data_IF_561918772443
#
_entry.id   IF_561918772443
#
_cell.length_a   1.000
_cell.length_b   1.000
_cell.length_c   1.000
_cell.angle_alpha   90.00
_cell.angle_beta   90.00
_cell.angle_gamma   90.00
#
_symmetry.space_group_name_H-M   'P 1'
#
loop_
_entity.id
_entity.type
_entity.pdbx_description
1 polymer ?
#
# COMPACT_ATOMS: atom_id res chain seq x y z
N UNK A 1 0.61 10.25 -36.08
CA UNK A 1 -0.33 9.82 -35.85
C UNK A 1 -0.15 9.50 -34.29
N UNK A 2 1.25 9.13 -33.66
CA UNK A 2 1.79 8.78 -32.41
C UNK A 2 1.64 10.30 -30.76
N UNK A 3 2.59 11.27 -32.02
CA UNK A 3 2.49 12.15 -31.95
C UNK A 3 1.18 13.07 -31.16
N UNK A 4 -0.18 12.82 -32.47
CA UNK A 4 -1.42 13.66 -31.74
C UNK A 4 -2.01 12.60 -30.97
N UNK A 5 -1.29 11.33 -30.66
CA UNK A 5 -2.49 10.95 -29.50
C UNK A 5 -1.67 10.99 -28.13
N UNK A 6 -0.58 11.41 -28.03
CA UNK A 6 0.23 11.81 -26.93
C UNK A 6 -0.39 13.10 -26.32
N UNK A 7 -0.15 14.02 -27.64
CA UNK A 7 -0.64 15.47 -27.29
C UNK A 7 -2.12 15.08 -26.36
N UNK A 8 -2.95 14.69 -27.07
CA UNK A 8 -4.62 14.24 -27.01
C UNK A 8 -4.51 14.02 -25.15
N UNK A 9 -3.66 13.36 -24.95
CA UNK A 9 -3.97 12.83 -23.48
C UNK A 9 -3.33 13.64 -22.73
N UNK A 10 -2.26 14.20 -22.62
CA UNK A 10 -1.74 15.29 -21.95
C UNK A 10 -2.30 16.57 -22.10
N UNK A 11 -3.19 16.82 -22.81
CA UNK A 11 -4.30 18.14 -23.30
C UNK A 11 -5.89 17.77 -22.77
N UNK A 12 -6.13 16.86 -22.42
CA UNK A 12 -7.35 16.45 -22.17
C UNK A 12 -8.06 15.61 -21.56
N UNK A 13 -6.67 14.42 -21.36
CA UNK A 13 -7.68 13.32 -20.43
C UNK A 13 -7.60 13.94 -18.78
N UNK A 14 -8.58 13.18 -18.38
CA UNK A 14 -9.03 13.74 -16.45
C UNK A 14 -7.42 13.34 -15.60
N UNK A 15 -6.74 12.45 -16.66
CA UNK A 15 -6.11 11.98 -15.85
C UNK A 15 -4.58 13.04 -15.29
N UNK A 16 -4.70 13.57 -16.66
CA UNK A 16 -3.09 14.59 -16.96
C UNK A 16 -4.15 15.61 -16.11
N UNK A 17 -3.31 16.30 -15.36
CA UNK A 17 -3.56 17.10 -14.25
C UNK A 17 -2.70 18.12 -13.53
N UNK A 18 -2.80 18.66 -13.09
CA UNK A 18 -1.80 19.93 -13.35
C UNK A 18 -0.89 20.05 -11.83
N UNK A 19 -0.41 19.58 -11.48
CA UNK A 19 0.82 19.00 -10.11
C UNK A 19 0.90 19.99 -9.01
N UNK A 20 0.66 19.27 -8.34
CA UNK A 20 0.41 20.13 -6.72
C UNK A 20 2.04 20.30 -6.11
N UNK A 21 2.46 21.72 -6.20
CA UNK A 21 3.70 22.12 -6.25
C UNK A 21 3.79 22.96 -4.54
N UNK A 22 2.89 22.85 -3.88
CA UNK A 22 3.19 23.26 -2.32
C UNK A 22 4.57 23.18 -1.71
N UNK A 23 4.90 22.29 -1.53
CA UNK A 23 6.15 21.54 -1.17
C UNK A 23 6.59 20.36 -2.22
N UNK A 24 7.67 19.83 -1.89
CA UNK A 24 7.96 18.32 -2.30
C UNK A 24 6.96 17.17 -1.69
N UNK A 25 6.72 17.16 -1.07
CA UNK A 25 6.14 16.25 -0.54
C UNK A 25 4.78 16.07 -1.43
N UNK A 26 4.24 17.31 -1.12
CA UNK A 26 2.90 17.45 -2.41
C UNK A 26 3.00 16.98 -3.75
N UNK A 27 4.51 17.12 -4.49
CA UNK A 27 4.49 17.01 -5.52
C UNK A 27 5.15 15.39 -5.50
N UNK A 28 5.53 14.24 -4.91
CA UNK A 28 6.08 13.07 -4.53
C UNK A 28 4.34 12.67 -4.37
N UNK A 29 3.41 13.22 -3.60
CA UNK A 29 2.22 12.26 -3.30
C UNK A 29 1.16 12.56 -4.41
N UNK A 30 1.12 13.09 -5.31
CA UNK A 30 0.65 13.62 -6.63
C UNK A 30 0.56 12.57 -7.32
N UNK A 31 2.43 12.57 -7.61
CA UNK A 31 2.66 11.65 -8.56
C UNK A 31 2.21 9.62 -8.00
N UNK A 32 1.80 9.79 -6.98
CA UNK A 32 1.76 8.17 -6.55
C UNK A 32 0.11 8.14 -6.00
N UNK A 33 -0.32 9.15 -6.95
CA UNK A 33 -1.98 8.81 -6.90
C UNK A 33 -2.09 7.83 -7.37
N UNK A 34 -3.99 7.41 -6.78
CA UNK A 34 -4.32 6.56 -7.37
C UNK A 34 -5.80 7.00 -7.61
N UNK A 35 -6.58 6.55 -8.50
CA UNK A 35 -7.96 7.12 -8.65
C UNK A 35 -8.95 5.83 -8.98
N UNK A 36 -9.79 5.72 -8.52
CA UNK A 36 -11.21 4.89 -9.05
C UNK A 36 -12.14 5.91 -9.93
N UNK A 37 -11.53 6.91 -10.46
CA UNK A 37 -12.71 7.45 -11.21
C UNK A 37 -11.96 7.75 -12.57
N UNK A 38 -12.62 8.45 -13.41
CA UNK A 38 -11.81 8.45 -14.68
C UNK A 38 -12.62 7.58 -15.76
N UNK A 39 -12.29 7.95 -16.83
CA UNK A 39 -12.15 6.75 -18.64
C UNK A 39 -11.83 5.26 -18.11
N UNK A 40 -13.18 4.39 -18.01
CA UNK A 40 -12.96 2.65 -17.37
C UNK A 40 -13.29 2.50 -16.34
N UNK A 41 -13.73 3.85 -15.14
CA UNK A 41 -13.63 3.70 -13.49
C UNK A 41 -15.04 4.19 -13.33
N UNK A 42 -15.40 4.56 -12.22
CA UNK A 42 -16.64 4.52 -11.33
C UNK A 42 -16.71 6.21 -11.33
N UNK A 43 -18.45 6.91 -11.51
CA UNK A 43 -18.64 7.81 -10.99
C UNK A 43 -18.78 7.92 -9.59
N UNK A 44 -18.80 9.19 -9.15
CA UNK A 44 -18.86 9.58 -8.24
C UNK A 44 -20.46 8.94 -7.20
N UNK A 45 -21.76 9.15 -8.00
CA UNK A 45 -22.73 8.77 -8.23
C UNK A 45 -23.11 7.22 -7.96
N UNK A 46 -22.27 6.41 -8.47
CA UNK A 46 -22.58 5.11 -8.54
C UNK A 46 -21.44 4.44 -7.18
N UNK A 47 -21.02 5.57 -6.92
CA UNK A 47 -19.83 4.69 -6.05
C UNK A 47 -20.23 4.91 -4.53
N UNK A 48 -20.32 3.68 -3.97
CA UNK A 48 -21.18 2.85 -2.56
C UNK A 48 -20.32 2.70 -1.48
N UNK A 49 -20.65 2.67 -0.44
CA UNK A 49 -19.74 2.10 0.71
C UNK A 49 -18.43 1.06 0.29
N UNK A 50 -19.03 -0.22 -0.31
CA UNK A 50 -18.49 -0.83 -1.03
C UNK A 50 -16.84 -0.75 -1.78
N UNK A 51 -17.13 0.10 -2.23
CA UNK A 51 -15.80 0.49 -3.08
C UNK A 51 -14.83 1.34 -2.48
N UNK A 52 -15.37 2.08 -1.58
CA UNK A 52 -14.64 3.30 -0.53
C UNK A 52 -14.22 2.37 0.38
N UNK A 53 -14.27 1.09 1.03
CA UNK A 53 -13.97 0.51 1.61
C UNK A 53 -12.40 0.28 1.89
N UNK A 54 -11.96 -0.11 2.75
CA UNK A 54 -10.45 -0.63 2.72
C UNK A 54 -10.85 -2.52 2.56
N UNK A 55 -10.12 -2.74 1.82
CA UNK A 55 -10.48 -4.60 1.53
C UNK A 55 -8.86 -5.18 1.95
N UNK A 56 -9.00 -6.08 2.65
CA UNK A 56 -7.13 -6.60 2.74
C UNK A 56 -6.63 -6.68 1.40
N UNK A 57 -6.74 -6.78 0.35
CA UNK A 57 -5.80 -6.93 -0.97
C UNK A 57 -5.20 -5.27 -1.18
N UNK A 58 -5.52 -4.54 0.27
CA UNK A 58 -4.82 -3.40 0.13
C UNK A 58 -3.56 -3.13 0.73
N UNK A 59 -3.55 -3.98 2.14
CA UNK A 59 -2.12 -4.45 2.67
C UNK A 59 -0.77 -4.34 1.89
N UNK A 60 -0.10 -3.30 1.71
CA UNK A 60 1.20 -3.11 1.70
C UNK A 60 0.98 -2.60 -0.16
N UNK A 61 0.30 -2.46 -0.32
CA UNK A 61 -0.22 -1.46 -1.70
C UNK A 61 -0.92 -0.24 -1.64
N UNK A 62 -2.03 0.02 -1.22
CA UNK A 62 -2.59 1.17 -1.09
C UNK A 62 -2.44 1.46 0.60
N UNK A 63 -2.16 2.63 0.82
CA UNK A 63 -2.32 3.30 2.21
C UNK A 63 -3.93 2.98 2.26
N UNK A 64 -4.16 3.24 3.71
CA UNK A 64 -5.60 2.95 4.34
C UNK A 64 -6.00 4.39 5.23
N UNK A 65 -4.77 5.19 5.56
CA UNK A 65 -5.18 6.47 5.84
C UNK A 65 -5.20 7.50 4.94
N UNK A 66 -4.63 7.36 4.11
CA UNK A 66 -4.03 8.62 3.50
C UNK A 66 -5.56 8.61 2.18
N UNK A 67 -6.53 9.71 2.10
CA UNK A 67 -7.98 9.70 0.91
C UNK A 67 -8.15 11.34 1.84
N UNK A 68 -8.80 11.88 0.36
CA UNK A 68 -9.03 13.04 0.91
C UNK A 68 -10.33 12.93 1.44
N UNK A 69 -11.02 14.04 2.09
CA UNK A 69 -12.11 14.08 2.86
C UNK A 69 -13.28 14.25 2.17
N UNK A 70 -14.42 14.43 2.54
CA UNK A 70 -15.42 14.58 1.77
C UNK A 70 -15.63 13.86 0.37
N UNK A 71 -16.33 14.33 -0.88
CA UNK A 71 -17.09 12.98 -1.53
C UNK A 71 -16.49 11.96 -2.34
N UNK A 72 -14.55 12.54 -2.04
CA UNK A 72 -13.90 11.62 -2.94
C UNK A 72 -13.49 10.04 -1.90
N UNK A 73 -13.62 10.44 -0.95
CA UNK A 73 -13.47 9.77 0.09
C UNK A 73 -13.07 8.41 -0.52
N UNK A 74 -12.06 7.25 0.10
CA UNK A 74 -12.04 6.20 -0.12
C UNK A 74 -11.73 6.24 -1.68
N UNK A 75 -12.70 6.67 -2.56
CA UNK A 75 -12.31 7.07 -4.21
C UNK A 75 -10.74 7.15 -4.51
N UNK A 76 -10.23 8.08 -4.29
CA UNK A 76 -8.85 8.56 -4.47
C UNK A 76 -7.80 8.18 -3.39
N UNK A 77 -6.81 7.50 -3.54
CA UNK A 77 -5.60 6.76 -2.58
C UNK A 77 -4.64 6.78 -2.73
N UNK A 78 -3.25 6.18 -2.28
CA UNK A 78 -2.08 6.59 -2.77
C UNK A 78 -1.60 5.64 -2.61
N UNK A 79 -0.11 4.96 -3.54
CA UNK A 79 0.45 3.85 -3.37
C UNK A 79 1.48 3.80 -1.66
N UNK A 80 1.14 2.79 -1.31
CA UNK A 80 1.68 2.69 0.04
C UNK A 80 3.77 2.78 -0.40
N UNK A 81 4.36 2.78 0.44
CA UNK A 81 5.59 3.34 0.49
C UNK A 81 6.34 2.20 0.12
N UNK A 82 6.35 1.25 -0.12
CA UNK A 82 6.83 -0.09 -1.00
C UNK A 82 6.01 -0.50 -2.09
N UNK A 83 5.04 -0.29 -2.21
CA UNK A 83 4.56 -0.82 -3.16
C UNK A 83 4.97 -0.44 -4.63
N UNK A 84 4.86 -0.80 -5.40
CA UNK A 84 5.09 -0.53 -7.09
C UNK A 84 3.89 -1.37 -8.05
N UNK A 85 3.81 -0.93 -9.10
CA UNK A 85 2.76 -1.32 -10.21
C UNK A 85 3.75 -2.08 -11.53
N UNK A 86 2.84 -3.38 -11.55
CA UNK A 86 3.91 -3.94 -12.59
C UNK A 86 3.44 -3.85 -13.71
N UNK A 87 4.08 -4.63 -14.75
CA UNK A 87 3.89 -4.71 -16.12
C UNK A 87 2.57 -4.40 -16.96
N UNK A 88 1.92 -5.34 -16.13
CA UNK A 88 0.29 -5.63 -16.18
C UNK A 88 -0.46 -4.61 -15.65
N UNK A 89 0.09 -3.61 -15.07
CA UNK A 89 -0.80 -2.74 -14.60
C UNK A 89 -1.55 -2.81 -12.99
N UNK A 90 -1.11 -3.86 -12.42
CA UNK A 90 -1.17 -4.51 -10.81
C UNK A 90 -0.24 -3.89 -9.86
N UNK A 91 -0.93 -3.88 -8.49
CA UNK A 91 -0.18 -3.06 -7.48
C UNK A 91 0.13 -4.31 -7.11
N UNK A 92 1.81 -4.25 -6.43
CA UNK A 92 3.01 -5.19 -6.21
C UNK A 92 3.25 -5.28 -4.34
N UNK A 93 3.50 -5.74 -4.10
CA UNK A 93 3.77 -5.24 -2.31
C UNK A 93 5.33 -6.22 -1.88
N UNK A 94 6.00 -5.65 -1.61
CA UNK A 94 7.48 -6.65 -1.78
C UNK A 94 7.32 -7.66 -0.05
N UNK A 95 7.69 -8.67 0.09
CA UNK A 95 7.64 -9.65 0.70
C UNK A 95 9.37 -10.51 1.00
N UNK A 96 9.89 -10.93 2.20
CA UNK A 96 10.85 -11.76 2.21
C UNK A 96 10.20 -13.13 2.36
N UNK A 97 10.49 -14.20 1.16
CA UNK A 97 11.05 -15.65 1.41
C UNK A 97 11.50 -16.30 2.59
N UNK A 98 10.71 -17.52 2.97
CA UNK A 98 11.36 -18.13 4.05
C UNK A 98 11.76 -19.07 3.16
N UNK A 99 12.66 -19.51 3.58
CA UNK A 99 13.26 -21.01 3.21
C UNK A 99 12.69 -22.10 3.91
N UNK A 100 11.62 -23.16 3.28
CA UNK A 100 11.40 -24.16 4.33
C UNK A 100 12.09 -25.26 4.36
N UNK A 101 13.59 -25.44 3.93
CA UNK A 101 14.02 -26.56 4.39
C UNK A 101 14.99 -25.77 5.64
N UNK A 102 15.62 -24.73 5.87
CA UNK A 102 16.47 -24.11 7.37
C UNK A 102 15.61 -23.34 7.75
N UNK A 103 14.22 -22.68 7.49
CA UNK A 103 12.93 -22.22 8.17
C UNK A 103 13.90 -20.63 8.12
N UNK A 104 14.88 -20.48 7.49
CA UNK A 104 15.41 -19.36 7.12
C UNK A 104 14.92 -18.34 6.73
N UNK A 105 14.88 -16.74 7.24
CA UNK A 105 13.92 -15.62 6.28
C UNK A 105 14.97 -15.08 5.75
N UNK A 106 14.87 -15.03 4.15
CA UNK A 106 15.90 -14.20 3.40
C UNK A 106 16.06 -12.92 3.40
N UNK A 107 16.74 -12.37 2.78
CA UNK A 107 17.48 -10.65 2.86
C UNK A 107 16.91 -10.82 1.21
N UNK A 108 16.60 -11.78 0.30
CA UNK A 108 15.84 -11.34 -0.49
C UNK A 108 14.68 -10.76 -0.73
N UNK A 109 14.03 -10.31 -1.97
CA UNK A 109 12.98 -9.20 -1.92
C UNK A 109 11.94 -9.91 -3.20
N UNK A 110 10.92 -10.40 -2.47
CA UNK A 110 10.01 -10.86 -3.82
C UNK A 110 8.77 -10.07 -4.09
N UNK A 111 8.21 -9.22 -4.86
CA UNK A 111 7.54 -8.61 -5.01
C UNK A 111 6.02 -9.66 -5.31
N UNK A 112 5.01 -9.65 -4.92
CA UNK A 112 3.79 -10.30 -5.32
C UNK A 112 2.17 -9.51 -5.65
N UNK A 113 1.68 -9.99 -6.42
CA UNK A 113 0.61 -9.28 -6.23
C UNK A 113 -0.42 -9.80 -5.17
N UNK A 114 -2.14 -9.05 -5.09
CA UNK A 114 -2.45 -9.88 -3.62
C UNK A 114 -3.49 -10.89 -4.04
N UNK A 115 -3.24 -11.07 -5.52
CA UNK A 115 -3.94 -12.73 -5.60
C UNK A 115 -3.12 -13.62 -5.28
N UNK A 116 -1.50 -13.68 -5.83
CA UNK A 116 -0.86 -14.29 -5.20
C UNK A 116 -0.43 -14.96 -4.13
N UNK A 117 -0.45 -13.39 -2.92
CA UNK A 117 -0.03 -13.43 -1.48
C UNK A 117 -1.29 -14.08 -0.91
N UNK A 118 -2.63 -14.29 -1.35
CA UNK A 118 -3.48 -15.05 -1.00
C UNK A 118 -3.02 -16.61 -0.66
N UNK A 119 -2.96 -17.23 -1.54
CA UNK A 119 -1.81 -18.30 -1.70
C UNK A 119 -1.32 -18.51 -0.36
N UNK A 120 -0.34 -17.35 0.37
CA UNK A 120 0.46 -17.97 1.11
C UNK A 120 0.21 -17.36 2.46
N UNK A 121 0.98 -17.78 3.88
CA UNK A 121 1.12 -17.19 4.95
C UNK A 121 1.99 -16.12 5.16
N UNK A 122 1.36 -15.10 6.05
CA UNK A 122 2.57 -14.17 5.53
C UNK A 122 3.20 -13.84 6.99
N UNK A 123 4.35 -14.14 7.35
CA UNK A 123 4.46 -13.39 8.81
C UNK A 123 4.77 -11.72 9.13
N UNK A 124 4.10 -11.07 10.16
CA UNK A 124 4.32 -9.67 10.24
C UNK A 124 5.91 -9.22 10.61
N UNK A 125 6.00 -7.87 10.40
CA UNK A 125 7.18 -7.45 10.18
C UNK A 125 7.96 -7.30 11.18
N UNK A 126 7.05 -7.33 12.14
CA UNK A 126 7.35 -6.67 14.08
C UNK A 126 7.81 -8.58 14.59
N UNK A 127 8.05 -9.54 14.37
CA UNK A 127 8.42 -10.57 14.70
C UNK A 127 9.75 -11.14 14.57
N UNK A 128 10.40 -11.06 16.37
CA UNK A 128 11.44 -10.92 16.41
C UNK A 128 11.80 -12.11 15.59
N UNK A 129 13.55 -12.04 14.89
CA UNK A 129 14.17 -12.96 14.62
C UNK A 129 15.70 -12.91 14.66
N UNK A 130 16.41 -14.16 15.13
CA UNK A 130 17.62 -14.40 15.64
C UNK A 130 18.60 -14.18 14.47
N UNK A 131 19.93 -14.01 15.42
CA UNK A 131 21.21 -13.31 14.45
C UNK A 131 21.28 -14.27 12.98
N UNK A 132 20.47 -15.78 13.15
CA UNK A 132 20.68 -16.24 11.69
C UNK A 132 19.55 -16.53 10.94
N UNK A 133 18.62 -15.45 11.15
CA UNK A 133 17.34 -15.09 10.31
C UNK A 133 15.68 -16.26 10.72
N UNK A 134 16.33 -16.94 11.63
CA UNK A 134 15.00 -17.54 12.45
C UNK A 134 14.06 -16.82 13.13
N UNK A 135 12.97 -17.45 13.37
CA UNK A 135 12.08 -17.37 14.09
C UNK A 135 12.38 -17.55 15.35
N UNK A 136 12.02 -16.32 16.54
CA UNK A 136 12.58 -16.74 17.80
C UNK A 136 11.70 -17.54 18.37
N UNK A 137 10.37 -17.04 17.96
CA UNK A 137 9.36 -17.67 18.99
C UNK A 137 8.53 -18.47 17.78
N UNK A 138 8.08 -19.82 18.87
CA UNK A 138 7.80 -21.20 17.83
C UNK A 138 6.31 -21.02 17.60
N UNK A 139 5.26 -19.85 17.85
CA UNK A 139 4.12 -19.45 17.27
C UNK A 139 4.63 -18.28 16.56
N UNK A 140 4.10 -17.85 15.43
CA UNK A 140 4.37 -16.69 14.59
C UNK A 140 3.01 -16.03 14.34
N UNK A 141 2.81 -14.78 14.59
CA UNK A 141 2.02 -13.71 14.21
C UNK A 141 1.65 -13.86 12.58
N UNK A 142 0.79 -14.36 12.22
CA UNK A 142 0.65 -14.09 10.79
C UNK A 142 -0.50 -13.51 9.99
N UNK A 143 -1.04 -13.10 8.98
CA UNK A 143 -1.98 -12.81 7.96
C UNK A 143 -2.20 -13.80 7.31
N UNK A 144 -3.27 -14.28 6.86
CA UNK A 144 -3.52 -15.40 6.12
C UNK A 144 -5.00 -14.70 5.30
N UNK A 145 -5.13 -14.52 3.98
CA UNK A 145 -6.25 -13.55 3.74
C UNK A 145 -6.91 -12.05 4.63
N UNK A 146 -7.95 -12.52 4.96
CA UNK A 146 -8.27 -11.27 5.37
C UNK A 146 -8.24 -11.33 7.42
N UNK A 147 -7.73 -12.61 7.75
CA UNK A 147 -7.33 -13.08 9.46
C UNK A 147 -6.29 -12.64 9.82
N UNK A 148 -6.08 -12.64 10.67
CA UNK A 148 -4.89 -12.74 11.86
C UNK A 148 -4.94 -13.72 12.54
N UNK A 149 -3.69 -14.67 12.65
CA UNK A 149 -3.76 -15.60 13.30
C UNK A 149 -2.12 -16.26 13.66
N UNK A 150 -1.76 -16.74 14.76
CA UNK A 150 -0.69 -17.48 14.96
C UNK A 150 -0.68 -18.86 14.71
N UNK A 151 0.39 -19.43 14.29
CA UNK A 151 0.41 -20.26 13.22
C UNK A 151 2.23 -20.78 13.84
N UNK A 152 2.60 -22.44 13.94
CA UNK A 152 3.76 -22.60 14.04
C UNK A 152 4.86 -21.91 13.06
N UNK A 153 5.76 -21.48 13.13
CA UNK A 153 7.10 -20.72 12.65
C UNK A 153 7.23 -21.84 10.88
N UNK A 154 7.15 -22.78 11.10
CA UNK A 154 7.28 -24.10 9.54
C UNK A 154 6.35 -23.87 9.08
N UNK A 155 5.33 -23.20 9.14
CA UNK A 155 4.60 -23.30 8.27
C UNK A 155 4.16 -21.64 7.77
N UNK A 156 4.97 -20.66 7.99
CA UNK A 156 5.35 -19.61 7.07
C UNK A 156 6.05 -19.24 6.05
N UNK A 157 5.31 -19.20 5.15
CA UNK A 157 5.88 -18.87 3.79
C UNK A 157 6.68 -17.44 3.55
N UNK A 158 6.34 -16.44 3.75
CA UNK A 158 6.84 -14.98 3.38
C UNK A 158 6.60 -14.09 5.08
N UNK A 159 7.74 -13.01 4.58
CA UNK A 159 7.47 -12.06 5.86
C UNK A 159 7.77 -10.92 5.19
N UNK A 160 6.65 -9.67 6.21
CA UNK A 160 6.49 -8.16 5.56
C UNK A 160 8.25 -7.61 5.77
N UNK A 161 8.26 -6.82 4.94
CA UNK A 161 9.88 -6.34 4.79
C UNK A 161 9.79 -5.52 5.83
N UNK A 162 8.84 -4.60 6.21
CA UNK A 162 8.94 -3.56 7.42
C UNK A 162 7.48 -2.97 7.88
N UNK A 163 6.90 -2.58 8.73
CA UNK A 163 5.67 -2.04 8.93
C UNK A 163 5.49 -1.02 8.91
N UNK A 164 6.45 -0.08 8.11
CA UNK A 164 5.86 0.92 7.38
C UNK A 164 5.68 0.57 6.04
N UNK A 165 5.55 -0.42 5.77
CA UNK A 165 5.16 -1.10 3.82
C UNK A 165 3.66 -0.54 3.90
N UNK A 166 3.18 -0.58 5.24
CA UNK A 166 1.54 -0.78 5.17
C UNK A 166 1.01 0.83 4.70
N UNK A 167 1.38 1.86 5.17
CA UNK A 167 0.89 3.61 4.68
C UNK A 167 1.67 3.71 3.37
N UNK A 168 1.55 5.14 3.13
CA UNK A 168 2.09 6.14 1.95
C UNK A 168 3.09 6.80 2.72
N UNK A 169 3.70 7.67 1.83
CA UNK A 169 4.87 8.32 2.31
C UNK A 169 4.96 9.30 3.06
N UNK A 170 3.44 10.08 2.86
CA UNK A 170 3.23 11.19 3.81
C UNK A 170 2.72 10.63 5.01
N UNK A 171 1.64 9.71 5.40
CA UNK A 171 1.07 8.75 6.59
C UNK A 171 2.61 8.28 6.99
N UNK A 172 3.55 7.98 6.45
CA UNK A 172 4.72 7.44 7.26
C UNK A 172 5.47 8.38 7.52
N UNK A 173 5.51 9.93 7.58
CA UNK A 173 6.27 11.17 8.18
C UNK A 173 5.52 11.20 9.62
N UNK A 174 4.47 10.96 9.62
CA UNK A 174 3.86 11.32 10.72
C UNK A 174 4.53 10.32 12.04
N UNK A 175 5.14 11.23 13.26
CA UNK A 175 5.69 10.54 14.38
C UNK A 175 4.34 10.05 15.48
N UNK A 176 5.18 8.85 16.08
CA UNK A 176 3.90 8.29 16.49
C UNK A 176 2.67 7.75 16.12
N UNK A 177 2.40 7.65 14.50
CA UNK A 177 1.69 7.33 14.08
C UNK A 177 0.51 6.00 14.79
N UNK A 178 1.69 4.99 15.02
CA UNK A 178 1.13 3.89 15.78
C UNK A 178 -0.49 3.73 17.48
N UNK A 179 0.03 5.40 17.70
CA UNK A 179 -0.44 5.88 18.73
C UNK A 179 -1.84 6.64 18.79
N UNK A 180 -2.26 6.94 17.25
CA UNK A 180 -3.12 8.18 16.66
C UNK A 180 -3.82 7.07 16.16
N UNK A 181 -5.73 7.57 16.24
CA UNK A 181 -6.65 7.63 15.33
C UNK A 181 -6.66 7.89 14.05
N UNK A 182 -7.07 7.23 13.37
CA UNK A 182 -6.67 6.47 12.03
C UNK A 182 -7.57 8.24 11.50
N UNK A 183 -8.90 8.59 11.78
CA UNK A 183 -9.24 10.23 11.19
C UNK A 183 -8.19 11.08 11.86
N UNK A 184 -7.64 11.13 12.74
CA UNK A 184 -6.69 12.23 12.92
C UNK A 184 -5.17 12.17 12.17
N UNK A 185 -4.81 10.71 11.90
CA UNK A 185 -4.12 10.73 11.35
C UNK A 185 -4.26 10.75 9.81
N UNK A 186 -5.32 10.19 9.24
CA UNK A 186 -5.95 10.81 7.89
C UNK A 186 -6.17 12.82 7.58
N UNK A 187 -6.13 13.45 9.21
CA UNK A 187 -5.99 14.80 8.43
C UNK A 187 -4.49 15.47 8.69
N UNK A 188 -3.75 14.74 9.13
CA UNK A 188 -2.08 14.83 9.44
C UNK A 188 -1.87 14.55 8.12
N UNK A 189 -1.90 13.23 7.46
CA UNK A 189 -1.57 13.01 6.06
C UNK A 189 -1.93 14.10 4.94
N UNK A 190 -2.86 14.62 5.13
CA UNK A 190 -3.78 15.56 4.35
C UNK A 190 -3.19 17.43 4.33
N UNK A 191 -2.76 17.51 5.78
CA UNK A 191 -2.54 18.92 6.42
C UNK A 191 -0.92 18.64 6.07
N UNK A 192 0.04 17.71 6.03
CA UNK A 192 1.65 17.83 5.46
C UNK A 192 1.68 18.65 4.07
N UNK A 193 0.73 18.17 3.16
CA UNK A 193 0.80 18.47 1.67
C UNK A 193 0.51 20.22 0.94
N UNK A 194 -0.20 20.50 2.40
CA UNK A 194 -0.85 21.83 2.47
C UNK A 194 0.03 23.22 3.07
N UNK A 195 1.23 22.49 3.83
CA UNK A 195 2.33 23.17 4.21
C UNK A 195 3.43 24.17 3.14
N UNK A 196 3.67 24.86 3.25
CA UNK A 196 4.27 25.58 2.23
C UNK A 196 5.62 25.26 2.67
#
# INVERSE_FOLDING_TARGET
PVTAAIKEFFGSSPLSQFMDQTNPLAELTHKRRLSALGPGGLSRDRAGFEVRDVHYSHYGRMCPIETPEGPNIGLISYLATFARINEYGFVEAPYRPVDKATGKVLDTVQYMTADVEDEYIVAQANEPLDENGHFVNEKVSVRYRDSVQEVPRDKVDYMDVSPKMVVSVATAMIPFLENDDANRALMGANMQRQAV
#
